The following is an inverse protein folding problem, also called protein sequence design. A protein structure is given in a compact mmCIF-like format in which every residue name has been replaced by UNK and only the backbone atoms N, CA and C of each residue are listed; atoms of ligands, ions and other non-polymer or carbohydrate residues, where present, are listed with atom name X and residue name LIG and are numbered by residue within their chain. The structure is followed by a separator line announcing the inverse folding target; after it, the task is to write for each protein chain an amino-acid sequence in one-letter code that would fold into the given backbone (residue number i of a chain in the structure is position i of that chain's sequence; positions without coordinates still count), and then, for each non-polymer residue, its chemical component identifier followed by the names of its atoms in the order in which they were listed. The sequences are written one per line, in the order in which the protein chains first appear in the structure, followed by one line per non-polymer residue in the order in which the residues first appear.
data_IF_229766645952
#
_entry.id   IF_229766645952
#
_cell.length_a   1.000
_cell.length_b   1.000
_cell.length_c   1.000
_cell.angle_alpha   90.00
_cell.angle_beta   90.00
_cell.angle_gamma   90.00
#
_symmetry.space_group_name_H-M   'P 1'
#
loop_
_entity.id
_entity.type
_entity.pdbx_description
1 polymer ?
#
# COMPACT_ATOMS: atom_id res chain seq x y z
N UNK A 1 -16.28 -0.80 -7.11
CA UNK A 1 -16.84 -0.06 -6.39
C UNK A 1 -17.11 -0.82 -5.18
N UNK A 2 -16.98 -0.66 -3.46
CA UNK A 2 -17.25 -1.32 -2.59
C UNK A 2 -18.36 -0.62 -1.38
N UNK A 3 -17.49 0.76 -1.37
CA UNK A 3 -18.18 1.95 -0.30
C UNK A 3 -17.72 3.41 -0.70
N UNK A 4 -18.92 4.50 -0.49
CA UNK A 4 -18.29 5.19 -0.87
C UNK A 4 -18.97 6.24 -1.89
N UNK A 5 -18.33 7.76 -2.45
CA UNK A 5 -18.39 7.69 -3.76
C UNK A 5 -19.00 9.22 -3.86
N UNK A 6 -19.98 9.42 -3.40
CA UNK A 6 -20.93 10.73 -3.43
C UNK A 6 -20.50 12.09 -2.36
N UNK A 7 -19.77 12.95 -2.49
CA UNK A 7 -19.89 13.92 -1.89
C UNK A 7 -20.55 14.46 -1.04
N UNK A 8 -20.87 15.15 -0.01
CA UNK A 8 -22.28 15.65 0.70
C UNK A 8 -21.40 17.20 1.04
N UNK A 9 -21.67 17.79 -0.06
CA UNK A 9 -20.80 19.59 0.50
C UNK A 9 -19.72 19.28 0.32
N UNK A 10 -19.44 19.85 0.98
CA UNK A 10 -17.49 20.08 1.49
C UNK A 10 -17.20 18.38 1.62
N UNK A 11 -17.80 17.57 1.99
CA UNK A 11 -17.46 16.27 2.78
C UNK A 11 -17.41 14.99 2.07
N UNK A 12 -16.55 14.18 1.43
CA UNK A 12 -16.29 12.83 1.04
C UNK A 12 -16.53 11.30 1.75
N UNK A 13 -17.29 10.78 1.73
CA UNK A 13 -17.25 9.64 2.29
C UNK A 13 -15.93 8.96 2.34
N UNK A 14 -15.64 8.11 3.26
CA UNK A 14 -14.84 7.16 3.18
C UNK A 14 -14.77 6.29 1.90
N UNK A 15 -13.90 6.29 0.78
CA UNK A 15 -14.37 5.57 -0.46
C UNK A 15 -13.35 4.21 -0.78
N UNK A 16 -13.65 3.14 -0.76
CA UNK A 16 -12.99 1.97 -1.12
C UNK A 16 -13.57 1.20 -2.33
N UNK A 17 -12.09 1.13 -3.51
CA UNK A 17 -12.05 0.95 -5.01
C UNK A 17 -11.48 -0.43 -5.08
N UNK A 18 -12.39 -1.06 -6.01
CA UNK A 18 -11.55 -2.61 -6.49
C UNK A 18 -11.19 -2.14 -8.05
N UNK A 19 -10.55 -3.09 -8.69
CA UNK A 19 -10.49 -3.25 -9.58
C UNK A 19 -10.28 -1.67 -10.82
N UNK A 20 -9.61 -0.95 -9.84
CA UNK A 20 -9.29 0.39 -10.75
C UNK A 20 -8.14 0.20 -11.62
N UNK A 21 -7.76 0.49 -12.84
CA UNK A 21 -6.95 0.35 -14.13
C UNK A 21 -5.62 1.45 -13.43
N UNK A 22 -4.50 0.42 -13.78
CA UNK A 22 -2.86 1.00 -12.71
C UNK A 22 -3.11 2.37 -13.73
N UNK A 23 -3.20 2.55 -14.90
CA UNK A 23 -3.66 3.77 -15.54
C UNK A 23 -4.12 4.85 -15.58
N UNK A 24 -4.96 4.44 -14.50
CA UNK A 24 -5.89 5.74 -13.84
C UNK A 24 -5.40 7.05 -12.96
N UNK A 25 -5.46 8.22 -13.28
CA UNK A 25 -4.65 8.71 -12.11
C UNK A 25 -4.99 8.82 -11.04
N UNK A 26 -5.68 8.65 -10.38
CA UNK A 26 -6.09 8.04 -9.08
C UNK A 26 -5.03 6.77 -8.24
N UNK A 27 -4.88 6.04 -9.18
CA UNK A 27 -3.69 4.86 -9.37
C UNK A 27 -2.50 5.34 -9.04
N UNK A 28 -1.64 6.56 -9.98
CA UNK A 28 -0.55 6.85 -10.20
C UNK A 28 -0.52 8.30 -9.00
N UNK A 29 -1.09 8.66 -8.57
CA UNK A 29 -1.03 10.26 -7.84
C UNK A 29 -1.84 10.02 -6.52
N UNK A 30 -1.23 10.94 -5.65
CA UNK A 30 -1.97 10.90 -4.04
C UNK A 30 -3.32 11.64 -4.56
N UNK A 31 -4.25 11.24 -3.78
CA UNK A 31 -5.27 11.41 -3.36
C UNK A 31 -5.44 12.85 -2.64
N UNK A 32 -5.62 12.37 -1.22
CA UNK A 32 -5.20 13.50 -0.51
C UNK A 32 -6.75 13.41 0.38
N UNK A 33 -7.52 12.57 0.05
CA UNK A 33 -8.85 12.15 0.37
C UNK A 33 -8.93 11.15 1.39
N UNK A 34 -10.31 10.75 1.38
CA UNK A 34 -10.44 9.60 2.30
C UNK A 34 -10.74 8.38 1.04
N UNK A 35 -9.71 7.89 0.37
CA UNK A 35 -9.91 7.52 -0.86
C UNK A 35 -9.00 6.26 -0.43
N UNK A 36 -9.12 4.32 -0.66
CA UNK A 36 -8.01 3.67 -0.96
C UNK A 36 -8.48 2.69 -1.64
N UNK A 37 -7.55 2.23 -2.41
CA UNK A 37 -7.41 1.41 -3.66
C UNK A 37 -6.85 0.10 -3.09
N UNK A 38 -7.96 -1.09 -3.11
CA UNK A 38 -7.97 -2.73 -2.75
C UNK A 38 -7.86 -3.30 -4.30
N UNK A 39 -6.59 -4.13 -4.02
CA UNK A 39 -6.48 -5.07 -5.29
C UNK A 39 -5.80 -6.14 -4.32
N UNK A 40 -6.54 -7.71 -5.18
CA UNK A 40 -6.15 -8.68 -5.09
C UNK A 40 -4.99 -9.55 -5.80
N UNK A 41 -3.75 -9.33 -5.52
CA UNK A 41 -2.72 -9.76 -6.03
C UNK A 41 -1.97 -10.72 -5.64
N UNK A 42 -0.95 -11.49 -6.21
CA UNK A 42 -0.15 -12.85 -5.71
C UNK A 42 1.67 -11.35 -5.11
N UNK A 43 2.40 -12.57 -4.46
CA UNK A 43 3.42 -12.22 -3.70
C UNK A 43 4.13 -11.09 -4.44
N UNK A 44 4.63 -11.48 -6.08
CA UNK A 44 5.17 -10.80 -6.65
C UNK A 44 5.11 -9.59 -7.38
N UNK A 45 3.51 -9.83 -7.85
CA UNK A 45 2.74 -8.52 -8.21
C UNK A 45 2.67 -7.01 -7.37
N UNK A 46 2.63 -7.96 -5.60
CA UNK A 46 2.19 -6.82 -4.55
C UNK A 46 3.73 -6.45 -4.49
N UNK A 47 4.99 -6.75 -4.47
CA UNK A 47 6.15 -6.16 -4.60
C UNK A 47 5.89 -5.06 -5.99
N UNK A 48 6.12 -5.65 -6.78
CA UNK A 48 5.90 -4.95 -8.11
C UNK A 48 5.07 -3.47 -8.08
N UNK A 49 3.85 -3.81 -7.99
CA UNK A 49 2.53 -2.86 -8.11
C UNK A 49 3.14 -1.54 -6.18
N UNK A 50 3.86 -2.35 -5.22
CA UNK A 50 4.45 -1.41 -3.80
C UNK A 50 5.37 -0.36 -4.76
N UNK A 51 6.48 -0.90 -5.85
CA UNK A 51 7.83 -0.21 -6.10
C UNK A 51 7.14 0.73 -7.19
N UNK A 52 6.14 0.34 -8.30
CA UNK A 52 5.70 0.89 -9.35
C UNK A 52 5.25 2.54 -9.20
N UNK A 53 5.27 2.99 -7.82
CA UNK A 53 5.28 4.80 -7.96
C UNK A 53 6.58 5.68 -7.66
N UNK A 54 6.16 6.83 -8.00
CA UNK A 54 7.44 8.12 -7.76
C UNK A 54 7.67 8.50 -6.32
N UNK A 55 6.64 7.81 -5.32
CA UNK A 55 6.61 7.96 -4.18
C UNK A 55 6.99 6.91 -3.41
N UNK A 56 7.94 6.93 -2.20
CA UNK A 56 8.67 6.27 -1.75
C UNK A 56 8.55 6.48 0.05
N UNK A 57 7.15 7.13 0.07
CA UNK A 57 7.35 7.46 1.73
C UNK A 57 7.54 6.34 2.75
N UNK A 58 6.34 5.55 3.09
CA UNK A 58 6.44 4.41 3.81
C UNK A 58 5.52 3.43 3.09
N UNK A 59 5.64 2.16 3.57
CA UNK A 59 5.00 0.56 3.01
C UNK A 59 4.92 -0.16 4.46
N UNK A 60 3.62 -0.91 4.40
CA UNK A 60 3.54 -1.91 5.92
C UNK A 60 3.15 -3.26 5.12
N UNK A 61 3.58 -4.39 6.01
CA UNK A 61 2.99 -5.43 5.55
C UNK A 61 2.36 -6.13 7.10
N UNK A 62 1.32 -6.49 7.21
CA UNK A 62 0.50 -7.22 7.97
C UNK A 62 0.51 -8.96 7.34
N UNK A 63 1.33 -10.19 8.29
CA UNK A 63 1.66 -11.10 8.03
C UNK A 63 1.49 -12.10 9.39
N UNK A 64 0.79 -13.25 9.13
CA UNK A 64 0.93 -14.36 9.94
C UNK A 64 2.52 -14.99 10.48
N UNK A 65 3.31 -15.00 8.85
CA UNK A 65 4.59 -15.42 8.48
C UNK A 65 5.45 -14.19 8.58
N UNK A 66 6.46 -14.48 9.39
CA UNK A 66 7.39 -13.96 9.25
C UNK A 66 8.24 -13.55 8.43
N UNK A 67 8.52 -15.24 7.88
CA UNK A 67 9.69 -15.30 6.78
C UNK A 67 8.94 -14.67 5.65
N UNK A 68 7.97 -14.59 5.09
CA UNK A 68 7.25 -13.88 4.22
C UNK A 68 7.21 -12.44 4.07
N UNK A 69 6.95 -12.18 5.86
CA UNK A 69 7.02 -10.47 5.84
C UNK A 69 8.41 -9.90 5.34
N UNK A 70 9.67 -10.77 5.92
CA UNK A 70 10.63 -10.35 5.90
C UNK A 70 11.52 -10.26 4.34
N UNK A 71 11.00 -11.27 3.29
CA UNK A 71 11.21 -11.41 1.99
C UNK A 71 10.53 -10.29 1.31
N UNK A 72 9.36 -9.22 1.76
CA UNK A 72 8.68 -8.74 1.03
C UNK A 72 9.20 -7.35 1.40
N UNK A 73 9.41 -7.39 2.76
CA UNK A 73 9.87 -5.50 3.46
C UNK A 73 11.60 -5.50 2.37
N UNK A 74 12.53 -6.76 2.13
CA UNK A 74 13.84 -6.54 1.42
C UNK A 74 13.36 -6.24 0.24
N UNK A 75 12.14 -6.55 -0.48
CA UNK A 75 11.97 -6.26 -2.22
C UNK A 75 11.57 -4.63 -2.07
N UNK A 76 10.95 -4.12 -1.25
CA UNK A 76 10.26 -2.43 -1.45
C UNK A 76 11.35 -1.33 -1.33
N UNK A 77 11.18 -0.82 -2.48
CA UNK A 77 11.81 0.62 -2.57
C UNK A 77 11.53 1.91 -2.02
N UNK A 78 11.27 1.70 -0.27
CA UNK A 78 10.74 2.76 0.34
C UNK A 78 11.47 3.37 1.49
N UNK A 79 11.58 4.64 1.84
CA UNK A 79 12.29 4.67 2.97
C UNK A 79 12.60 4.04 4.31
N UNK A 80 11.28 4.25 4.63
CA UNK A 80 10.26 3.18 5.96
C UNK A 80 9.51 1.69 5.26
N UNK A 81 9.60 0.82 6.31
CA UNK A 81 9.21 -0.20 5.98
C UNK A 81 8.92 -0.41 7.87
N UNK A 82 7.59 -1.09 7.85
CA UNK A 82 6.97 -1.44 8.91
C UNK A 82 6.38 -2.79 8.87
N UNK A 83 6.70 -3.77 9.65
CA UNK A 83 6.32 -5.16 9.21
C UNK A 83 5.09 -5.58 11.25
N UNK A 84 4.18 -6.20 10.65
CA UNK A 84 4.17 -6.63 12.13
C UNK A 84 3.56 -8.40 12.05
N UNK A 85 3.85 -8.95 12.62
CA UNK A 85 3.54 -10.91 12.63
C UNK A 85 2.94 -10.38 14.65
N UNK A 86 2.13 -10.93 14.59
CA UNK A 86 1.61 -10.79 15.90
C UNK A 86 2.25 -11.75 17.07
N UNK A 87 2.76 -10.98 18.11
CA UNK A 87 2.48 -9.41 18.65
C UNK A 87 3.44 -8.92 18.29
N UNK A 88 4.22 -8.81 17.45
CA UNK A 88 4.95 -7.64 17.77
C UNK A 88 4.88 -7.13 16.48
N UNK A 89 4.92 -5.35 17.08
CA UNK A 89 5.09 -4.33 15.66
C UNK A 89 6.52 -4.13 15.41
N UNK A 90 7.33 -4.38 14.30
CA UNK A 90 8.67 -3.81 14.23
C UNK A 90 8.76 -2.89 12.76
N UNK A 91 8.95 -1.35 13.30
CA UNK A 91 9.04 -0.75 12.29
C UNK A 91 10.92 -0.29 12.45
N UNK A 92 11.24 -0.55 10.65
CA UNK A 92 12.69 0.20 10.59
C UNK A 92 12.57 0.94 9.09
N UNK A 93 14.14 1.48 8.83
CA UNK A 93 14.24 1.55 7.58
C UNK A 93 14.62 0.75 6.64
N UNK A 94 13.91 1.03 5.83
CA UNK A 94 14.15 -0.05 4.94
C UNK A 94 15.30 -0.10 4.62
N UNK A 95 15.95 -1.99 3.98
CA UNK A 95 17.38 -1.91 3.66
C UNK A 95 17.16 -1.05 2.25
N UNK A 96 18.09 0.26 2.00
CA UNK A 96 18.43 0.41 1.23
C UNK A 96 19.47 -0.16 0.19
N UNK A 97 19.18 -0.63 -0.82
CA UNK A 97 20.17 -1.44 -1.64
C UNK A 97 21.32 0.16 -1.71
N UNK A 98 22.47 -0.70 -1.54
CA UNK A 98 23.45 -0.28 -2.06
C UNK A 98 23.69 0.41 -3.68
#
# INVERSE_FOLDING_TARGET
MLAGGRARGRCYPATVLVDVPESAELARHETFGPVVLAAAVDDDEAVRQANDSRYGLTAGVLTGDPERGWRWRTGWRRASCTSTTSPSITSRKCPSEA
#
